data_IF_036153510484
#
_entry.id   IF_036153510484
#
_cell.length_a   1.000
_cell.length_b   1.000
_cell.length_c   1.000
_cell.angle_alpha   90.00
_cell.angle_beta   90.00
_cell.angle_gamma   90.00
#
_symmetry.space_group_name_H-M   'P 1'
#
loop_
_entity.id
_entity.type
_entity.pdbx_description
1 polymer ?
#
# COMPACT_ATOMS: atom_id res chain seq x y z
N UNK A 1 14.24 -1.40 -10.42
CA UNK A 1 15.10 -1.37 -11.70
C UNK A 1 16.07 -0.49 -11.53
N UNK A 2 15.29 1.12 -11.59
CA UNK A 2 16.60 2.21 -11.48
C UNK A 2 17.45 2.12 -10.40
N UNK A 3 17.15 1.74 -9.17
CA UNK A 3 18.00 1.29 -8.50
C UNK A 3 19.16 0.41 -8.50
N UNK A 4 18.87 -0.36 -9.22
CA UNK A 4 19.31 -1.64 -9.46
C UNK A 4 20.31 -1.10 -10.57
N UNK A 5 20.28 -0.55 -11.45
CA UNK A 5 20.38 -0.03 -12.88
C UNK A 5 21.59 1.12 -12.16
N UNK A 6 21.27 1.99 -11.28
CA UNK A 6 21.87 3.02 -10.38
C UNK A 6 23.39 2.44 -10.00
N UNK A 7 23.18 1.19 -9.50
CA UNK A 7 24.13 0.26 -8.83
C UNK A 7 25.43 0.16 -9.50
N UNK A 8 24.95 -0.59 -10.88
CA UNK A 8 25.93 -0.78 -11.66
C UNK A 8 26.23 0.51 -12.94
N UNK A 9 25.59 1.71 -12.86
CA UNK A 9 26.17 2.81 -13.31
C UNK A 9 27.68 3.55 -12.29
N UNK A 10 26.86 3.44 -11.34
CA UNK A 10 28.39 4.22 -10.67
C UNK A 10 29.64 3.60 -10.51
N UNK A 11 30.07 2.56 -11.12
CA UNK A 11 31.50 1.56 -11.39
C UNK A 11 31.75 3.09 -12.61
N UNK A 12 30.76 3.54 -13.26
CA UNK A 12 31.63 4.84 -14.68
C UNK A 12 30.89 6.41 -14.03
N UNK A 13 30.22 6.65 -13.39
CA UNK A 13 29.86 8.00 -13.01
C UNK A 13 29.37 8.09 -11.73
N UNK A 14 30.10 8.73 -10.80
CA UNK A 14 29.81 9.30 -9.17
C UNK A 14 28.52 9.55 -9.39
N UNK A 15 27.95 10.27 -10.51
CA UNK A 15 26.34 11.36 -10.15
C UNK A 15 25.29 10.52 -10.26
N UNK A 16 25.33 9.31 -10.01
CA UNK A 16 24.71 8.23 -9.90
C UNK A 16 24.31 7.39 -8.19
N UNK A 17 25.18 8.27 -7.59
CA UNK A 17 24.88 7.91 -5.72
C UNK A 17 23.87 8.66 -5.44
N UNK A 18 23.57 9.73 -5.98
CA UNK A 18 22.20 10.58 -5.86
C UNK A 18 20.74 9.59 -5.26
N UNK A 19 20.77 8.58 -6.26
CA UNK A 19 19.91 7.44 -6.15
C UNK A 19 19.61 6.51 -4.80
N UNK A 20 20.68 6.36 -4.47
CA UNK A 20 21.15 5.13 -3.13
C UNK A 20 20.71 6.21 -1.77
N UNK A 21 20.41 7.47 -1.69
CA UNK A 21 19.89 8.40 -0.81
C UNK A 21 18.15 7.97 -0.60
N UNK A 22 17.98 7.26 0.24
CA UNK A 22 16.41 7.12 0.73
C UNK A 22 15.59 8.08 0.25
N UNK A 23 16.25 9.50 0.46
CA UNK A 23 14.54 10.68 0.64
C UNK A 23 14.69 10.76 -0.90
N UNK A 24 15.81 11.15 -1.70
CA UNK A 24 15.66 11.05 -3.16
C UNK A 24 14.88 10.03 -3.57
N UNK A 25 15.28 9.19 -3.59
CA UNK A 25 14.18 8.00 -4.11
C UNK A 25 12.80 8.36 -3.70
N UNK A 26 12.48 8.48 -2.51
CA UNK A 26 11.19 8.73 -1.51
C UNK A 26 10.70 9.83 -2.43
N UNK A 27 11.00 11.01 -2.80
CA UNK A 27 11.00 12.04 -3.72
C UNK A 27 10.68 11.70 -4.97
N UNK A 28 11.57 11.29 -5.79
CA UNK A 28 11.39 10.82 -7.13
C UNK A 28 10.27 9.93 -7.64
N UNK A 29 10.15 8.77 -6.06
CA UNK A 29 9.08 8.39 -6.82
C UNK A 29 7.76 8.49 -6.50
N UNK A 30 7.46 9.29 -5.55
CA UNK A 30 6.14 10.19 -5.04
C UNK A 30 5.50 10.79 -6.67
N UNK A 31 7.01 11.35 -7.07
CA UNK A 31 6.46 12.37 -8.24
C UNK A 31 5.89 11.43 -9.92
N UNK A 32 7.05 10.58 -10.05
CA UNK A 32 6.74 9.48 -11.49
C UNK A 32 5.67 8.72 -10.77
N UNK A 33 4.98 8.29 -9.19
CA UNK A 33 3.98 8.01 -9.36
C UNK A 33 2.90 8.44 -9.39
N UNK A 34 2.68 9.85 -9.13
CA UNK A 34 1.79 11.01 -9.60
C UNK A 34 1.63 11.01 -10.85
N UNK A 35 2.53 11.10 -11.80
CA UNK A 35 2.81 11.47 -13.37
C UNK A 35 2.14 9.82 -14.06
N UNK A 36 2.54 8.49 -13.63
CA UNK A 36 2.22 7.55 -13.80
C UNK A 36 0.48 7.14 -13.91
N UNK A 37 0.01 7.72 -12.76
CA UNK A 37 -1.50 7.69 -12.33
C UNK A 37 -2.25 8.58 -12.88
N UNK A 38 -1.77 9.65 -13.37
CA UNK A 38 -2.39 10.79 -14.04
C UNK A 38 -2.28 10.27 -16.05
N UNK A 39 -1.14 9.87 -16.21
CA UNK A 39 -0.73 9.47 -17.23
C UNK A 39 -2.02 8.22 -17.62
N UNK A 40 -1.63 7.20 -17.00
CA UNK A 40 -2.35 6.01 -17.20
C UNK A 40 -4.11 6.09 -16.63
N UNK A 41 -4.27 7.15 -16.14
CA UNK A 41 -6.03 7.27 -15.09
C UNK A 41 -7.04 7.44 -16.74
N UNK A 42 -6.26 8.66 -17.54
CA UNK A 42 -7.10 8.39 -18.80
C UNK A 42 -7.17 7.99 -19.46
N UNK A 43 -6.24 6.29 -20.04
CA UNK A 43 -6.58 5.58 -20.34
C UNK A 43 -7.44 4.45 -19.60
N UNK A 44 -6.71 4.15 -19.08
CA UNK A 44 -7.88 3.19 -17.88
C UNK A 44 -9.09 3.66 -17.68
N UNK A 45 -9.22 4.41 -17.28
CA UNK A 45 -11.03 4.98 -17.23
C UNK A 45 -11.60 4.69 -18.76
N UNK A 46 -10.98 4.77 -19.90
CA UNK A 46 -11.57 4.80 -21.06
C UNK A 46 -11.87 3.44 -21.75
N UNK A 47 -10.91 2.38 -20.59
CA UNK A 47 -10.65 0.97 -21.33
C UNK A 47 -11.88 0.66 -20.28
N UNK A 48 -11.84 0.58 -18.96
CA UNK A 48 -12.86 0.05 -17.41
C UNK A 48 -13.94 0.50 -17.94
N UNK A 49 -14.29 1.93 -18.61
CA UNK A 49 -16.04 1.74 -18.58
C UNK A 49 -16.67 1.01 -19.81
N UNK A 50 -15.87 0.32 -20.33
CA UNK A 50 -16.43 -0.79 -21.64
C UNK A 50 -15.95 -2.08 -21.01
N UNK A 51 -15.14 -2.11 -20.12
CA UNK A 51 -15.01 -3.89 -19.55
C UNK A 51 -15.48 -3.88 -18.39
N UNK A 52 -16.55 -3.10 -17.55
CA UNK A 52 -16.44 -2.97 -16.73
C UNK A 52 -17.84 -1.90 -16.02
N UNK A 53 -18.84 -2.01 -16.97
CA UNK A 53 -20.06 -1.01 -16.62
C UNK A 53 -20.62 -1.49 -15.10
N UNK A 54 -20.56 0.06 -14.82
CA UNK A 54 -21.42 0.19 -13.74
C UNK A 54 -22.25 -0.21 -13.23
N UNK A 55 -23.80 -1.02 -12.61
CA UNK A 55 -24.64 -1.46 -12.76
C UNK A 55 -25.38 -0.46 -11.29
N UNK A 56 -26.10 0.85 -11.54
CA UNK A 56 -26.86 1.11 -10.53
C UNK A 56 -27.83 0.15 -9.70
N UNK A 57 -27.40 0.29 -8.05
CA UNK A 57 -28.23 -0.51 -7.75
C UNK A 57 -29.70 -0.19 -7.39
N UNK A 58 -30.76 -1.13 -7.21
CA UNK A 58 -31.99 -0.33 -6.93
C UNK A 58 -32.34 0.42 -5.79
N UNK A 59 -32.07 0.52 -5.05
CA UNK A 59 -32.05 1.59 -3.75
C UNK A 59 -31.21 2.60 -3.91
N UNK A 60 -30.67 3.09 -5.00
CA UNK A 60 -29.37 4.36 -5.28
C UNK A 60 -30.44 5.46 -5.41
N UNK A 61 -30.64 6.48 -4.87
CA UNK A 61 -31.33 7.78 -5.23
C UNK A 61 -31.10 7.94 -6.32
N UNK A 62 -32.59 9.10 -6.56
CA UNK A 62 -32.27 8.92 -8.30
C UNK A 62 -31.27 10.05 -8.85
N UNK A 63 -30.99 10.98 -7.78
CA UNK A 63 -29.98 11.75 -7.86
C UNK A 63 -28.56 11.08 -8.67
N UNK A 64 -28.28 10.18 -8.25
CA UNK A 64 -26.77 9.12 -8.06
C UNK A 64 -27.51 8.41 -9.27
N UNK A 65 -29.11 7.80 -10.20
CA UNK A 65 -28.99 6.95 -10.95
C UNK A 65 -28.19 7.62 -12.64
N UNK A 66 -27.96 9.34 -12.59
CA UNK A 66 -27.28 9.12 -13.70
C UNK A 66 -25.74 9.12 -14.09
N UNK A 67 -25.37 8.33 -12.53
CA UNK A 67 -23.80 7.64 -12.46
C UNK A 67 -23.41 6.60 -13.22
N UNK A 68 -24.35 5.70 -14.17
CA UNK A 68 -24.38 4.65 -14.50
C UNK A 68 -23.44 4.60 -15.95
N UNK A 69 -22.46 5.46 -15.78
CA UNK A 69 -21.16 5.47 -16.65
C UNK A 69 -19.92 5.49 -16.13
N UNK A 70 -19.93 5.59 -14.54
CA UNK A 70 -18.78 5.47 -13.71
C UNK A 70 -18.14 4.45 -14.14
N UNK A 71 -16.57 4.17 -13.96
CA UNK A 71 -15.66 3.52 -13.59
C UNK A 71 -15.70 2.50 -12.86
N UNK A 72 -15.85 1.51 -12.80
CA UNK A 72 -15.84 0.94 -11.40
C UNK A 72 -14.18 0.38 -11.52
N UNK A 73 -13.78 -0.60 -10.11
CA UNK A 73 -12.29 -0.96 -10.18
C UNK A 73 -11.35 -0.33 -10.60
N UNK A 74 -11.42 1.02 -10.10
CA UNK A 74 -9.95 2.06 -10.08
C UNK A 74 -9.08 1.38 -9.26
N UNK A 75 -9.50 0.56 -8.30
CA UNK A 75 -8.42 -0.11 -7.60
C UNK A 75 -7.21 -1.18 -8.26
N UNK A 76 -7.93 -1.28 -9.26
CA UNK A 76 -6.86 -2.02 -10.46
C UNK A 76 -5.49 -0.78 -11.16
N UNK A 77 -6.02 0.32 -11.38
CA UNK A 77 -4.88 1.51 -11.44
C UNK A 77 -4.06 1.97 -10.60
N UNK A 78 -4.38 2.04 -9.28
CA UNK A 78 -3.57 1.95 -7.99
C UNK A 78 -2.70 0.83 -7.81
N UNK A 79 -3.35 -0.33 -7.92
CA UNK A 79 -2.16 -1.47 -8.00
C UNK A 79 -1.08 -1.26 -9.20
N UNK A 80 -1.70 -1.30 -10.16
CA UNK A 80 -0.57 -1.34 -11.20
C UNK A 80 0.45 -0.21 -11.50
N UNK A 81 -0.04 1.36 -11.22
CA UNK A 81 0.89 1.81 -10.70
C UNK A 81 1.69 1.53 -9.76
N UNK A 82 1.21 1.43 -8.83
CA UNK A 82 2.26 1.24 -6.78
C UNK A 82 3.13 0.00 -7.60
N UNK A 83 3.01 -0.99 -8.16
CA UNK A 83 3.63 -2.13 -8.37
C UNK A 83 4.85 -1.92 -9.93
N UNK A 84 4.31 -0.72 -10.82
CA UNK A 84 5.28 -0.41 -11.33
C UNK A 84 6.52 0.50 -10.56
N UNK A 85 6.29 1.35 -10.12
CA UNK A 85 6.86 2.66 -9.32
C UNK A 85 7.90 1.90 -8.52
N UNK A 86 7.28 0.53 -7.40
CA UNK A 86 8.19 -0.02 -6.54
C UNK A 86 9.01 -1.05 -7.38
N UNK A 87 8.91 -1.71 -8.56
CA UNK A 87 9.85 -1.67 -9.00
C UNK A 87 11.18 -1.26 -9.74
N UNK A 88 10.21 0.13 -9.84
CA UNK A 88 11.44 1.17 -10.72
C UNK A 88 12.68 1.86 -9.28
N UNK A 89 11.83 2.37 -8.42
CA UNK A 89 12.94 2.65 -7.47
C UNK A 89 12.92 2.12 -5.42
N UNK A 90 12.62 0.84 -5.69
CA UNK A 90 12.56 0.15 -4.41
C UNK A 90 13.94 -0.77 -4.72
N UNK A 91 14.40 -0.70 -3.05
CA UNK A 91 15.66 -1.67 -3.33
C UNK A 91 14.93 -3.37 -3.19
N UNK A 92 14.97 -4.02 -4.28
CA UNK A 92 14.03 -5.15 -4.45
C UNK A 92 15.16 -6.82 -3.50
N UNK A 93 16.38 -6.51 -2.97
CA UNK A 93 16.90 -7.22 -2.33
C UNK A 93 16.42 -7.57 -0.70
N UNK A 94 15.48 -6.02 -0.38
CA UNK A 94 15.44 -5.81 0.89
C UNK A 94 14.01 -6.34 1.03
N UNK A 95 13.72 -7.46 1.83
CA UNK A 95 12.75 -8.41 2.23
C UNK A 95 11.09 -7.63 2.49
N UNK A 96 11.40 -6.92 3.11
CA UNK A 96 10.26 -5.07 3.50
C UNK A 96 9.31 -5.16 1.83
N UNK A 97 10.22 -4.83 1.20
CA UNK A 97 9.49 -4.60 -0.48
C UNK A 97 8.56 -6.15 -0.66
N UNK A 98 8.82 -6.99 -0.94
CA UNK A 98 8.13 -8.54 -0.84
C UNK A 98 6.93 -8.48 0.01
N UNK A 99 7.10 -8.10 1.34
CA UNK A 99 6.39 -8.48 2.63
C UNK A 99 5.29 -7.45 1.69
N UNK A 100 5.65 -5.93 1.66
CA UNK A 100 4.62 -5.26 1.33
C UNK A 100 4.03 -5.74 -0.08
N UNK A 101 4.56 -6.42 -1.08
CA UNK A 101 3.88 -6.28 -2.62
C UNK A 101 3.26 -8.10 -2.10
N UNK A 102 3.40 -8.55 -1.43
CA UNK A 102 2.58 -9.78 -0.92
C UNK A 102 1.46 -9.30 -0.10
N UNK A 103 1.39 -8.42 0.66
CA UNK A 103 0.06 -7.74 0.70
C UNK A 103 -0.69 -7.08 0.26
N UNK A 104 0.04 -6.21 -0.36
CA UNK A 104 -0.91 -5.61 -1.93
C UNK A 104 -1.51 -6.19 -2.81
N UNK A 105 -0.59 -7.77 -2.97
CA UNK A 105 -1.15 -8.25 -4.62
C UNK A 105 -2.37 -8.90 -3.74
N UNK A 106 -2.13 -9.78 -2.55
CA UNK A 106 -3.18 -11.01 -1.68
C UNK A 106 -4.31 -9.44 -1.16
N UNK A 107 -4.33 -8.68 -0.84
CA UNK A 107 -5.30 -7.86 -0.35
C UNK A 107 -6.27 -7.38 -1.98
N UNK A 108 -5.67 -6.77 -2.45
CA UNK A 108 -5.90 -6.37 -3.86
C UNK A 108 -6.73 -7.70 -4.99
N UNK A 109 -6.12 -9.03 -4.71
CA UNK A 109 -6.82 -9.86 -4.98
C UNK A 109 -8.66 -10.23 -5.13
N UNK A 110 -8.34 -10.04 -3.26
CA UNK A 110 -9.74 -10.52 -2.53
C UNK A 110 -10.73 -9.27 -3.22
N UNK A 111 -9.88 -8.01 -3.23
CA UNK A 111 -10.74 -6.45 -3.76
C UNK A 111 -11.46 -6.94 -5.12
N UNK A 112 -10.37 -7.04 -6.22
CA UNK A 112 -10.79 -7.50 -7.45
C UNK A 112 -11.33 -8.62 -7.25
N UNK A 113 -11.95 -9.77 -6.93
CA UNK A 113 -12.87 -10.72 -6.83
C UNK A 113 -14.10 -10.36 -6.31
N UNK A 114 -14.17 -9.25 -5.66
CA UNK A 114 -15.21 -8.96 -4.67
C UNK A 114 -15.99 -7.67 -5.79
N UNK A 115 -15.28 -7.30 -6.29
CA UNK A 115 -15.69 -6.28 -7.05
C UNK A 115 -15.97 -7.07 -8.80
N UNK A 116 -15.31 -8.15 -8.60
CA UNK A 116 -15.94 -8.68 -10.59
C UNK A 116 -16.87 -9.66 -10.09
N UNK A 117 -17.43 -10.34 -8.57
CA UNK A 117 -18.84 -10.79 -8.31
C UNK A 117 -19.69 -9.97 -8.56
N UNK A 118 -19.40 -8.57 -8.02
CA UNK A 118 -20.50 -7.30 -7.92
C UNK A 118 -20.99 -7.23 -9.26
N UNK A 119 -20.37 -7.27 -10.43
CA UNK A 119 -20.86 -6.66 -11.62
C UNK A 119 -21.13 -8.06 -12.86
N UNK A 120 -21.35 -9.18 -11.98
CA UNK A 120 -21.89 -10.34 -12.63
C UNK A 120 -22.91 -10.53 -12.25
N UNK A 121 -23.32 -10.73 -10.51
CA UNK A 121 -24.08 -11.48 -9.54
C UNK A 121 -24.69 -10.27 -8.63
N UNK A 122 -24.53 -8.97 -9.04
CA UNK A 122 -25.36 -8.43 -8.28
C UNK A 122 -25.05 -8.12 -6.69
N UNK A 123 -24.37 -9.38 -5.95
CA UNK A 123 -23.86 -9.77 -5.06
C UNK A 123 -22.39 -9.51 -4.83
N UNK A 124 -21.74 -9.20 -3.86
CA UNK A 124 -20.00 -9.38 -3.96
C UNK A 124 -20.22 -10.76 -3.02
N UNK A 125 -18.88 -10.92 -2.70
CA UNK A 125 -18.43 -12.32 -2.20
C UNK A 125 -19.02 -12.10 -0.37
N UNK A 126 -19.31 -13.49 -0.33
CA UNK A 126 -20.00 -13.67 0.91
C UNK A 126 -19.28 -12.69 2.44
N UNK A 127 -19.62 -12.01 3.09
CA UNK A 127 -18.83 -11.77 4.25
C UNK A 127 -17.97 -12.53 4.82
N UNK A 128 -18.45 -13.89 5.23
CA UNK A 128 -17.53 -15.16 5.56
C UNK A 128 -16.29 -15.61 5.29
N UNK A 129 -16.50 -15.69 3.28
CA UNK A 129 -15.73 -16.15 2.26
C UNK A 129 -14.57 -15.23 2.46
N UNK A 130 -15.31 -13.73 2.52
CA UNK A 130 -14.35 -12.47 2.63
C UNK A 130 -13.42 -12.46 3.73
N UNK A 131 -14.38 -12.43 4.93
CA UNK A 131 -13.31 -12.86 6.27
C UNK A 131 -12.21 -13.71 5.97
N UNK A 132 -12.45 -14.81 5.76
CA UNK A 132 -11.36 -15.92 5.95
C UNK A 132 -10.37 -15.97 4.50
N UNK A 133 -10.56 -15.57 3.54
CA UNK A 133 -9.35 -15.09 2.35
C UNK A 133 -8.81 -14.01 3.07
N UNK A 134 -9.27 -12.92 3.81
CA UNK A 134 -8.27 -12.16 4.54
C UNK A 134 -7.16 -12.49 5.53
N UNK A 135 -7.91 -13.05 6.42
CA UNK A 135 -7.58 -14.07 7.67
C UNK A 135 -5.90 -14.68 6.86
N UNK A 136 -6.14 -15.60 6.02
CA UNK A 136 -5.87 -16.69 5.02
C UNK A 136 -4.02 -15.68 4.59
N UNK A 137 -4.91 -14.92 3.67
CA UNK A 137 -3.71 -13.70 3.24
C UNK A 137 -2.85 -12.87 4.26
N UNK A 138 -3.23 -12.41 5.59
CA UNK A 138 -2.81 -12.07 6.59
C UNK A 138 -1.97 -12.88 7.54
N UNK A 139 -2.21 -13.91 7.46
CA UNK A 139 -1.42 -15.08 8.10
C UNK A 139 0.00 -15.67 7.00
N UNK A 140 -0.41 -15.63 5.85
CA UNK A 140 0.81 -16.19 4.58
C UNK A 140 1.69 -14.47 5.10
N UNK A 141 1.30 -13.42 4.78
CA UNK A 141 2.18 -12.38 4.65
C UNK A 141 2.86 -12.20 6.27
N UNK A 142 2.18 -12.85 7.37
CA UNK A 142 2.97 -12.78 8.87
C UNK A 142 4.08 -14.12 8.56
N UNK A 143 3.20 -15.22 7.99
CA UNK A 143 4.45 -16.23 8.18
C UNK A 143 5.81 -15.76 7.00
N UNK A 144 5.70 -15.17 5.73
CA UNK A 144 6.14 -14.87 5.47
C UNK A 144 7.43 -13.75 5.54
N UNK A 145 6.83 -12.93 6.72
CA UNK A 145 7.99 -12.14 7.34
C UNK A 145 8.81 -12.83 8.04
N UNK A 146 8.19 -13.75 9.12
CA UNK A 146 9.07 -14.60 9.96
C UNK A 146 9.98 -15.73 9.53
N UNK A 147 9.69 -15.83 8.63
CA UNK A 147 10.09 -16.69 7.57
C UNK A 147 11.49 -15.88 7.13
N UNK A 148 11.66 -14.86 6.72
CA UNK A 148 12.68 -14.11 6.03
C UNK A 148 13.31 -12.95 6.82
N UNK A 149 12.35 -12.44 7.56
CA UNK A 149 13.33 -10.87 8.04
C UNK A 149 12.32 -10.90 9.92
N UNK A 150 12.40 -12.17 10.25
CA UNK A 150 11.72 -12.22 11.94
C UNK A 150 11.39 -10.54 12.42
N UNK A 151 10.86 -10.54 13.07
CA UNK A 151 10.27 -9.08 13.64
C UNK A 151 10.45 -9.16 15.04
N UNK A 152 10.87 -7.91 15.60
CA UNK A 152 11.15 -7.73 16.99
C UNK A 152 9.43 -8.12 17.18
N UNK A 153 9.08 -8.70 17.88
CA UNK A 153 7.41 -8.66 18.91
C UNK A 153 6.86 -7.55 20.40
N UNK A 154 8.32 -6.82 20.41
CA UNK A 154 8.15 -5.50 21.09
C UNK A 154 6.98 -4.75 20.72
N UNK A 155 5.98 -4.36 21.26
CA UNK A 155 5.47 -2.87 20.88
C UNK A 155 5.77 -1.37 21.43
N UNK A 156 6.31 -0.69 21.08
CA UNK A 156 6.92 0.74 21.19
C UNK A 156 5.01 1.61 21.44
N UNK A 157 5.28 1.94 22.58
CA UNK A 157 4.09 2.33 22.46
C UNK A 157 4.61 4.01 23.12
N UNK A 158 3.78 5.25 22.42
CA UNK A 158 4.08 6.64 22.19
C UNK A 158 3.49 7.00 23.48
N UNK A 159 5.01 8.36 23.73
CA UNK A 159 4.83 8.25 25.41
C UNK A 159 5.63 7.16 26.34
N UNK A 160 5.69 6.47 26.41
CA UNK A 160 6.14 5.32 27.06
C UNK A 160 7.16 4.33 26.65
N UNK A 161 8.60 5.44 26.34
CA UNK A 161 9.35 5.26 25.59
C UNK A 161 10.30 3.58 26.21
N UNK A 162 10.14 3.69 27.62
CA UNK A 162 10.80 2.55 28.42
C UNK A 162 9.68 1.44 28.85
N UNK A 163 8.60 1.21 28.15
CA UNK A 163 7.88 0.31 28.32
C UNK A 163 7.53 -0.24 26.79
N UNK A 164 8.43 -1.14 26.58
CA UNK A 164 8.07 -2.12 25.33
C UNK A 164 7.88 -3.48 25.85
N UNK A 165 6.00 -4.16 26.10
CA UNK A 165 6.16 -5.01 26.23
C UNK A 165 5.96 -6.42 24.61
N UNK A 166 6.54 -6.87 25.42
CA UNK A 166 6.97 -8.59 23.86
C UNK A 166 5.43 -9.37 24.47
N UNK A 167 4.90 -8.99 22.93
CA UNK A 167 3.70 -10.29 22.62
C UNK A 167 4.34 -11.31 22.45
N UNK A 168 5.06 -11.98 22.15
CA UNK A 168 5.46 -13.35 21.75
C UNK A 168 4.72 -13.56 20.75
N UNK A 169 4.17 -14.61 21.13
CA UNK A 169 3.21 -15.55 19.56
C UNK A 169 2.12 -14.54 19.88
N UNK A 170 1.74 -14.12 20.42
CA UNK A 170 0.61 -13.27 20.75
C UNK A 170 0.43 -11.99 19.39
N UNK A 171 1.69 -11.85 19.18
CA UNK A 171 1.96 -10.53 18.22
C UNK A 171 1.86 -10.99 16.47
N UNK A 172 1.76 -12.60 16.15
CA UNK A 172 1.03 -13.18 14.84
C UNK A 172 -0.40 -12.39 14.78
N UNK A 173 -1.08 -12.56 16.20
CA UNK A 173 -2.35 -12.69 16.18
C UNK A 173 -3.08 -11.43 16.01
N UNK A 174 -1.72 -10.01 16.33
CA UNK A 174 -2.29 -9.23 16.74
C UNK A 174 -2.01 -8.09 15.51
N UNK A 175 -1.05 -8.69 14.62
CA UNK A 175 -0.78 -8.26 13.20
C UNK A 175 -1.63 -8.69 12.05
N UNK A 176 -2.28 -9.64 12.29
CA UNK A 176 -3.20 -10.40 11.69
C UNK A 176 -4.72 -9.12 11.38
N UNK A 177 -4.80 -9.30 12.93
CA UNK A 177 -6.22 -8.43 13.13
C UNK A 177 -5.79 -6.97 12.59
N UNK A 178 -4.97 -6.31 12.92
CA UNK A 178 -4.74 -5.22 11.97
C UNK A 178 -4.71 -5.09 10.61
N UNK A 179 -3.91 -5.98 9.97
CA UNK A 179 -4.37 -5.99 8.05
C UNK A 179 -5.69 -6.36 7.92
N UNK A 180 -6.61 -7.02 8.72
CA UNK A 180 -8.09 -7.42 8.71
C UNK A 180 -8.68 -5.93 8.81
N UNK A 181 -8.58 -5.71 10.25
CA UNK A 181 -9.36 -4.90 10.46
C UNK A 181 -9.05 -3.33 9.63
N UNK A 182 -8.42 -3.34 9.46
CA UNK A 182 -7.58 -2.12 8.33
C UNK A 182 -7.88 -2.50 6.54
N UNK A 183 -7.78 -3.47 6.01
CA UNK A 183 -8.86 -3.54 5.01
C UNK A 183 -10.60 -3.53 4.98
N UNK A 184 -10.95 -4.30 5.97
CA UNK A 184 -12.24 -3.93 6.13
C UNK A 184 -12.86 -1.99 6.67
N UNK A 185 -12.44 -1.30 7.49
CA UNK A 185 -11.85 -0.08 7.61
C UNK A 185 -12.46 0.61 6.48
N UNK A 186 -11.18 0.61 5.71
CA UNK A 186 -11.06 1.39 4.31
C UNK A 186 -12.37 1.15 3.26
N UNK A 187 -12.54 -0.53 3.19
CA UNK A 187 -13.81 -0.91 2.51
C UNK A 187 -15.49 0.04 3.32
N UNK A 188 -14.97 0.26 4.38
CA UNK A 188 -16.61 0.92 5.02
C UNK A 188 -16.29 2.46 4.70
N UNK A 189 -14.91 3.87 4.94
CA UNK A 189 -14.60 4.28 4.73
C UNK A 189 -15.29 4.82 2.98
N UNK A 190 -15.02 4.02 2.17
CA UNK A 190 -14.97 4.06 0.64
C UNK A 190 -16.85 4.04 0.41
N UNK A 191 -17.73 5.20 1.06
CA UNK A 191 -19.12 5.21 0.78
C UNK A 191 -19.02 6.92 -0.40
N UNK A 192 -17.86 7.34 -0.31
CA UNK A 192 -17.99 8.88 -0.97
C UNK A 192 -16.72 9.24 -1.72
N UNK A 193 -16.59 9.16 -2.99
CA UNK A 193 -15.57 9.98 -3.75
C UNK A 193 -14.87 10.73 -3.19
N UNK A 194 -13.68 10.26 -3.63
CA UNK A 194 -12.59 11.02 -2.39
C UNK A 194 -12.43 10.42 -1.21
N UNK A 195 -12.83 10.30 0.17
CA UNK A 195 -13.65 10.39 1.07
C UNK A 195 -12.23 9.39 1.37
N UNK A 196 -12.45 7.80 1.01
CA UNK A 196 -11.35 6.85 1.16
C UNK A 196 -9.76 7.20 0.90
N UNK A 197 -9.52 7.87 -0.36
CA UNK A 197 -8.53 8.11 -0.47
C UNK A 197 -7.77 9.91 -0.35
N UNK A 198 -8.39 10.25 0.57
CA UNK A 198 -8.13 11.04 0.92
C UNK A 198 -7.26 11.09 2.40
N UNK A 199 -8.24 10.45 3.34
CA UNK A 199 -7.95 9.73 4.42
C UNK A 199 -6.13 8.75 4.34
N UNK A 200 -6.26 8.14 3.27
CA UNK A 200 -5.31 7.30 2.86
C UNK A 200 -4.11 7.89 2.36
N UNK A 201 -4.24 8.95 1.93
CA UNK A 201 -3.09 10.11 1.42
C UNK A 201 -2.79 10.08 2.70
N UNK A 202 -3.30 11.25 4.06
CA UNK A 202 -2.16 11.57 4.74
C UNK A 202 -1.72 10.43 6.30
N UNK A 203 -2.06 9.16 6.18
CA UNK A 203 -1.91 8.20 6.35
C UNK A 203 -0.63 7.70 5.87
N UNK A 204 -0.37 7.20 4.72
CA UNK A 204 0.68 7.08 3.67
C UNK A 204 1.47 8.18 4.56
N UNK A 205 1.14 9.52 4.35
CA UNK A 205 2.44 10.41 4.47
C UNK A 205 2.72 10.16 5.73
N UNK A 206 2.26 10.18 7.09
CA UNK A 206 2.44 10.09 7.84
C UNK A 206 3.61 8.92 8.51
N UNK A 207 2.76 7.63 8.15
CA UNK A 207 3.75 6.50 8.06
C UNK A 207 5.07 6.27 7.33
N UNK A 208 5.18 7.00 5.95
CA UNK A 208 6.30 7.37 5.39
C UNK A 208 7.69 8.28 5.75
N UNK A 209 7.16 9.21 6.46
CA UNK A 209 7.92 10.07 7.45
C UNK A 209 8.36 9.09 9.32
N UNK A 210 7.14 8.12 9.31
CA UNK A 210 7.80 7.21 10.24
C UNK A 210 8.96 6.21 10.37
N UNK A 211 8.75 5.30 8.89
CA UNK A 211 9.53 5.04 8.44
C UNK A 211 10.83 5.43 7.83
N UNK A 212 11.09 6.78 7.49
CA UNK A 212 12.22 7.29 7.56
C UNK A 212 13.18 7.46 8.75
N UNK A 213 12.39 8.23 9.31
CA UNK A 213 12.74 8.46 11.15
C UNK A 213 13.07 7.31 11.92
N UNK A 214 12.14 6.26 11.88
CA UNK A 214 12.75 4.65 12.02
C UNK A 214 13.65 4.04 11.51
N UNK A 215 14.09 4.24 9.87
CA UNK A 215 14.95 2.98 9.40
C UNK A 215 16.44 3.73 9.11
N UNK A 216 16.08 5.00 9.69
CA UNK A 216 17.54 5.73 10.21
C UNK A 216 18.21 6.06 10.98
N UNK A 217 19.88 5.32 11.58
CA UNK A 217 20.32 5.12 12.90
C UNK A 217 20.16 6.44 13.17
N UNK A 218 20.89 7.78 12.85
CA UNK A 218 20.94 8.77 13.48
C UNK A 218 19.78 9.25 14.09
N UNK A 219 18.62 9.58 13.19
CA UNK A 219 17.22 10.61 13.44
C UNK A 219 16.72 9.20 14.79
N UNK A 220 16.84 7.84 14.06
CA UNK A 220 16.09 6.70 15.32
C UNK A 220 16.83 7.48 16.85
N UNK A 221 18.19 7.25 16.84
CA UNK A 221 19.01 7.37 18.11
C UNK A 221 18.56 9.33 18.64
N UNK A 222 18.71 10.35 17.71
CA UNK A 222 18.34 11.43 18.54
C UNK A 222 17.07 11.34 18.75
N UNK A 223 15.92 10.98 18.12
CA UNK A 223 14.26 10.58 18.64
C UNK A 223 14.17 10.31 19.96
N UNK A 224 15.20 9.46 20.33
CA UNK A 224 15.13 8.34 20.79
C UNK A 224 13.95 7.10 20.53
N UNK A 225 13.95 6.52 19.58
CA UNK A 225 13.00 5.87 18.95
C UNK A 225 13.64 4.49 18.63
N UNK A 226 13.01 3.26 18.78
CA UNK A 226 13.50 1.94 17.51
C UNK A 226 13.97 2.29 16.52
N UNK A 227 15.54 1.74 16.38
CA UNK A 227 15.75 1.37 14.51
C UNK A 227 15.23 0.49 14.31
N UNK A 228 14.49 0.56 13.27
CA UNK A 228 13.73 -0.46 12.67
C UNK A 228 14.45 -0.90 11.50
N UNK A 229 15.65 -0.40 10.91
CA UNK A 229 15.89 -0.58 9.69
C UNK A 229 15.39 -0.46 8.44
N UNK A 230 14.06 -0.19 8.38
CA UNK A 230 13.42 -0.31 7.64
C UNK A 230 12.90 0.81 6.42
N UNK A 231 13.95 1.78 6.19
CA UNK A 231 13.61 2.72 5.52
C UNK A 231 13.29 2.67 3.80
N UNK A 232 13.12 1.05 3.05
CA UNK A 232 12.18 0.76 1.83
C UNK A 232 10.98 1.46 2.15
N UNK A 233 10.49 1.19 3.14
CA UNK A 233 8.88 1.15 3.72
C UNK A 233 8.60 3.18 3.34
N UNK A 234 10.04 3.93 3.78
CA UNK A 234 9.59 5.25 3.12
C UNK A 234 9.54 5.43 1.91
N UNK A 235 9.98 4.94 0.59
CA UNK A 235 9.53 4.64 -0.52
C UNK A 235 8.55 4.28 -0.68
N UNK A 236 8.15 3.11 -0.35
CA UNK A 236 6.66 2.30 -0.47
C UNK A 236 5.60 3.51 -0.20
N UNK A 237 5.69 4.04 0.88
CA UNK A 237 4.93 4.83 1.63
C UNK A 237 4.35 6.28 0.58
N UNK A 238 5.96 6.75 -0.12
CA UNK A 238 5.93 8.02 -0.78
C UNK A 238 5.21 7.87 -2.24
N UNK A 239 5.55 6.29 -2.64
CA UNK A 239 4.82 5.79 -3.96
C UNK A 239 3.51 5.60 -3.76
N UNK A 240 2.56 5.69 -2.55
CA UNK A 240 1.50 5.14 -2.17
C UNK A 240 0.66 6.33 -1.90
N UNK A 241 1.10 7.33 -1.51
CA UNK A 241 1.08 9.35 -1.37
C UNK A 241 0.94 9.46 -2.89
N UNK A 242 2.14 9.71 -3.89
CA UNK A 242 1.74 9.91 -5.28
C UNK A 242 0.84 8.98 -6.16
N UNK A 243 0.45 8.04 -5.83
CA UNK A 243 -0.51 7.29 -6.63
C UNK A 243 -1.71 7.92 -6.17
N UNK A 244 -1.84 7.67 -4.95
CA UNK A 244 -3.07 8.31 -4.19
C UNK A 244 -3.77 9.77 -4.61
N UNK A 245 -2.81 10.62 -4.42
CA UNK A 245 -3.10 11.74 -5.76
C UNK A 245 -3.07 12.05 -6.77
N UNK A 246 -2.66 11.09 -7.34
CA UNK A 246 -2.90 11.30 -8.87
C UNK A 246 -4.05 10.65 -9.25
N UNK A 247 -5.01 9.46 -8.30
CA UNK A 247 -6.19 8.75 -8.87
C UNK A 247 -7.14 9.96 -8.80
#
# INVERSE_FOLDING_TARGET
>A
MLYHLSLYLLKHNSFFNIVHYVSFRAIASLISALFFSILFGKWFIGKSKKMFPSRARPWTPKRVKNRDHMPTMGGLLILMCVILNTLLWANLFKYEVWIFLLCLLGFGVIGFVDDWQKIHHDDGISARLKLGLQLFVGMAVVAFWFAFSPPSTQICIPFFKNFQPGLGLFFILWVVFILVGASNAVNLTDGLDGLAIGSLISNFFAFSIIAYLAGHISFASYLNIPYAGCEELAVLGAIMVGVSLGF
#
